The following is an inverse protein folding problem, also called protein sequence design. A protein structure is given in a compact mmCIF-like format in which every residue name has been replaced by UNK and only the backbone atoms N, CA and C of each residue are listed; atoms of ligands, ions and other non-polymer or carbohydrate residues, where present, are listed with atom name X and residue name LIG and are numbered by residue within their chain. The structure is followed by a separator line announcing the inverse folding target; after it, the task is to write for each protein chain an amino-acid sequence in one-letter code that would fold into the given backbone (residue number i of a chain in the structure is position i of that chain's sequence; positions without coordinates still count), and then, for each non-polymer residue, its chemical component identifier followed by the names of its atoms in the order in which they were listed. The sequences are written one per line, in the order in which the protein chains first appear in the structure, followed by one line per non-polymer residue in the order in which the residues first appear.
data_IF_377308796252
#
_entry.id   IF_377308796252
#
_cell.length_a   1.000
_cell.length_b   1.000
_cell.length_c   1.000
_cell.angle_alpha   90.00
_cell.angle_beta   90.00
_cell.angle_gamma   90.00
#
_symmetry.space_group_name_H-M   'P 1'
#
loop_
_entity.id
_entity.type
_entity.pdbx_description
1 polymer ?
#
# COMPACT_ATOMS: atom_id res chain seq x y z
N UNK A 1 -3.84 36.45 31.23
CA UNK A 1 -3.25 37.43 30.50
C UNK A 1 -3.91 37.12 28.76
N UNK A 2 -5.10 37.58 28.70
CA UNK A 2 -5.76 37.36 26.96
C UNK A 2 -4.90 38.66 26.61
N UNK A 3 -4.34 37.61 24.66
CA UNK A 3 -4.45 38.71 23.85
C UNK A 3 -5.41 38.54 23.18
N UNK A 4 -6.09 39.87 22.79
CA UNK A 4 -6.44 40.62 21.81
C UNK A 4 -5.95 40.96 20.68
N UNK A 5 -6.63 40.16 18.98
CA UNK A 5 -5.50 40.44 18.15
C UNK A 5 -6.58 41.37 17.19
N UNK A 6 -6.11 42.34 17.20
CA UNK A 6 -6.94 43.84 16.67
C UNK A 6 -6.69 42.89 15.21
N UNK A 7 -7.72 42.96 14.33
CA UNK A 7 -7.43 42.72 12.76
C UNK A 7 -7.46 44.46 12.19
N UNK A 8 -6.18 44.62 11.53
CA UNK A 8 -6.25 46.10 10.17
C UNK A 8 -6.90 45.70 9.68
N UNK A 9 -7.79 46.68 9.36
CA UNK A 9 -8.49 46.98 8.25
C UNK A 9 -7.97 47.38 6.93
N UNK A 10 -7.94 46.19 6.10
CA UNK A 10 -7.43 46.74 4.79
C UNK A 10 -7.92 48.23 3.94
N UNK A 11 -6.86 49.32 3.43
CA UNK A 11 -7.61 50.45 2.61
C UNK A 11 -8.25 49.67 1.49
N UNK A 12 -9.35 49.89 1.39
CA UNK A 12 -10.35 50.22 -0.01
C UNK A 12 -9.37 51.18 -1.38
N UNK A 13 -9.19 49.98 -1.65
CA UNK A 13 -8.33 50.87 -3.05
C UNK A 13 -6.65 49.98 -3.65
N UNK A 14 -6.72 49.23 -3.19
CA UNK A 14 -5.25 48.14 -3.88
C UNK A 14 -6.08 47.36 -4.97
N UNK A 15 -5.89 47.64 -5.71
CA UNK A 15 -5.42 46.91 -7.13
C UNK A 15 -4.94 45.64 -7.07
N UNK A 16 -5.58 44.43 -6.95
CA UNK A 16 -4.81 42.94 -6.93
C UNK A 16 -3.89 43.32 -8.32
N UNK A 17 -2.49 42.75 -7.70
CA UNK A 17 -1.80 42.26 -9.23
C UNK A 17 -2.45 41.30 -10.13
N UNK A 18 -2.34 41.47 -11.06
CA UNK A 18 -2.94 40.80 -12.25
C UNK A 18 -1.73 40.13 -12.77
N UNK A 19 -1.35 39.02 -12.00
CA UNK A 19 -0.26 37.47 -11.60
C UNK A 19 -0.83 36.79 -11.16
N UNK A 20 -2.18 36.27 -11.62
CA UNK A 20 -2.41 34.62 -11.40
C UNK A 20 -1.66 34.45 -12.75
N UNK A 21 -0.48 34.58 -12.70
CA UNK A 21 0.22 33.19 -13.93
C UNK A 21 -0.36 32.08 -14.48
N UNK A 22 -0.97 31.94 -15.56
CA UNK A 22 -1.09 31.22 -16.03
C UNK A 22 -0.10 29.86 -16.29
N UNK A 23 -0.87 29.06 -15.24
CA UNK A 23 0.33 27.99 -15.12
C UNK A 23 0.06 27.22 -16.14
N UNK A 24 1.21 26.56 -16.55
CA UNK A 24 1.19 26.08 -18.35
C UNK A 24 0.18 24.69 -17.92
N UNK A 25 -0.61 24.94 -18.60
CA UNK A 25 -1.56 23.61 -18.89
C UNK A 25 -0.85 22.77 -19.92
N UNK A 26 -0.28 21.91 -19.47
CA UNK A 26 0.27 20.61 -19.91
C UNK A 26 -1.29 19.70 -20.22
N UNK A 27 -1.50 19.52 -21.96
CA UNK A 27 -2.23 18.71 -22.20
C UNK A 27 -1.34 17.63 -23.36
N UNK A 28 -1.42 16.52 -22.56
CA UNK A 28 -0.90 15.19 -23.08
C UNK A 28 -2.05 14.52 -23.97
N UNK A 29 -2.33 14.56 -25.28
CA UNK A 29 -2.86 13.64 -26.16
C UNK A 29 -2.41 12.30 -25.75
N UNK A 30 -3.36 11.19 -25.39
CA UNK A 30 -3.23 9.83 -25.10
C UNK A 30 -3.41 8.98 -26.44
N UNK A 31 -2.10 8.13 -26.70
CA UNK A 31 -2.23 7.15 -27.29
C UNK A 31 -3.07 6.16 -27.36
N UNK A 32 -3.88 5.61 -28.22
CA UNK A 32 -4.92 4.68 -28.48
C UNK A 32 -4.78 3.38 -28.20
N UNK A 33 -3.36 3.23 -28.88
CA UNK A 33 -2.88 1.74 -29.19
C UNK A 33 -2.44 1.05 -27.77
N UNK A 34 -1.32 2.01 -27.11
CA UNK A 34 -1.27 1.88 -25.75
C UNK A 34 -2.03 1.65 -24.57
N UNK A 35 -3.36 2.43 -24.74
CA UNK A 35 -4.34 2.30 -23.56
C UNK A 35 -5.09 0.80 -23.74
N UNK A 36 -5.24 0.30 -25.51
CA UNK A 36 -6.16 -0.79 -25.81
C UNK A 36 -5.44 -1.78 -25.58
N UNK A 37 -3.82 -1.94 -25.27
CA UNK A 37 -2.84 -2.79 -24.64
C UNK A 37 -2.12 -3.08 -23.72
N UNK A 38 -2.71 -2.26 -22.74
CA UNK A 38 -2.89 -1.93 -21.12
C UNK A 38 -4.60 -2.71 -20.76
N UNK A 39 -5.49 -2.25 -21.21
CA UNK A 39 -6.80 -2.84 -21.86
C UNK A 39 -7.17 -4.09 -21.78
N UNK A 40 -6.19 -5.01 -22.32
CA UNK A 40 -6.59 -6.44 -22.56
C UNK A 40 -7.31 -7.01 -21.30
N UNK A 41 -8.28 -7.20 -21.59
CA UNK A 41 -9.76 -7.46 -20.35
C UNK A 41 -9.10 -8.68 -19.73
N UNK A 42 -8.94 -8.71 -19.02
CA UNK A 42 -8.90 -9.49 -17.56
C UNK A 42 -10.42 -9.69 -17.67
N UNK A 43 -10.49 -10.97 -17.31
CA UNK A 43 -12.61 -10.96 -17.04
C UNK A 43 -12.32 -10.31 -16.18
N UNK A 44 -13.37 -9.45 -16.04
CA UNK A 44 -13.84 -8.80 -14.86
C UNK A 44 -14.51 -10.22 -14.31
N UNK A 45 -14.28 -10.89 -13.28
CA UNK A 45 -13.74 -11.50 -12.53
C UNK A 45 -14.93 -10.78 -11.46
N UNK A 46 -16.52 -10.56 -11.73
CA UNK A 46 -17.47 -10.05 -11.15
C UNK A 46 -17.02 -9.65 -9.84
N UNK A 47 -17.00 -8.56 -8.99
CA UNK A 47 -17.28 -8.34 -7.67
C UNK A 47 -19.19 -9.19 -7.75
N UNK A 48 -18.70 -10.39 -7.34
CA UNK A 48 -19.53 -11.24 -7.40
C UNK A 48 -20.31 -11.09 -5.53
N UNK A 49 -21.31 -10.78 -5.42
CA UNK A 49 -21.86 -10.93 -4.45
C UNK A 49 -21.56 -12.00 -3.50
N UNK A 50 -20.91 -11.52 -2.39
CA UNK A 50 -20.24 -12.22 -1.32
C UNK A 50 -21.61 -13.45 -0.61
N UNK A 51 -22.58 -13.87 -1.20
CA UNK A 51 -23.17 -14.50 -0.54
C UNK A 51 -23.13 -16.58 -0.24
N UNK A 52 -21.79 -17.03 -0.13
CA UNK A 52 -21.79 -17.76 0.29
C UNK A 52 -21.54 -18.03 1.48
N UNK A 53 -22.68 -18.76 2.47
CA UNK A 53 -22.73 -19.27 3.56
C UNK A 53 -22.01 -20.24 3.69
N UNK A 54 -21.46 -20.86 3.25
CA UNK A 54 -20.63 -22.13 3.39
C UNK A 54 -19.70 -22.40 4.55
N UNK A 55 -20.08 -22.90 5.62
CA UNK A 55 -19.38 -23.47 7.05
C UNK A 55 -17.89 -23.33 6.23
N UNK A 56 -16.78 -23.04 6.35
CA UNK A 56 -15.25 -22.86 6.33
C UNK A 56 -15.25 -24.53 6.71
N UNK A 57 -14.81 -25.47 6.92
CA UNK A 57 -14.47 -26.89 7.52
C UNK A 57 -13.38 -26.02 8.29
N UNK A 58 -13.45 -27.01 9.76
CA UNK A 58 -12.55 -26.93 10.58
C UNK A 58 -10.73 -27.40 9.58
N UNK A 59 -10.21 -26.10 9.65
CA UNK A 59 -8.95 -26.27 8.98
C UNK A 59 -8.07 -26.98 9.79
N UNK A 60 -7.57 -28.32 9.52
CA UNK A 60 -6.11 -29.05 10.39
C UNK A 60 -5.38 -27.72 11.26
N UNK A 61 -5.07 -28.62 12.27
CA UNK A 61 -3.98 -27.70 13.04
C UNK A 61 -2.69 -27.66 12.62
N UNK A 62 -1.87 -26.22 12.66
CA UNK A 62 -0.91 -26.06 11.65
C UNK A 62 0.00 -26.72 12.06
N UNK A 63 0.55 -26.74 10.63
CA UNK A 63 2.09 -27.58 10.67
C UNK A 63 3.14 -26.83 10.98
N UNK A 64 4.58 -27.34 11.60
CA UNK A 64 5.49 -26.42 11.46
C UNK A 64 5.97 -25.45 10.72
N UNK A 65 6.11 -24.18 11.10
CA UNK A 65 6.65 -23.29 10.05
C UNK A 65 8.19 -23.81 9.09
N UNK A 66 8.03 -24.00 8.29
CA UNK A 66 9.43 -24.30 7.17
C UNK A 66 10.47 -23.59 8.03
N UNK A 67 11.40 -24.76 7.88
CA UNK A 67 12.41 -23.96 8.35
C UNK A 67 13.35 -22.60 7.23
N UNK A 68 13.03 -22.90 6.19
CA UNK A 68 13.37 -21.62 5.13
C UNK A 68 12.42 -20.75 5.45
N UNK A 69 11.23 -20.53 5.61
CA UNK A 69 10.77 -19.26 6.35
C UNK A 69 11.18 -18.81 7.54
N UNK A 70 11.40 -19.51 8.61
CA UNK A 70 12.02 -18.86 9.55
C UNK A 70 13.25 -18.10 9.66
N UNK A 71 14.18 -18.83 8.56
CA UNK A 71 15.34 -18.33 8.73
C UNK A 71 15.25 -17.05 7.82
N UNK A 72 14.39 -17.02 6.83
CA UNK A 72 13.83 -15.52 5.88
C UNK A 72 13.05 -14.53 6.82
N UNK A 73 12.95 -14.47 7.93
CA UNK A 73 12.01 -13.80 9.12
C UNK A 73 12.59 -13.45 9.91
N UNK A 74 12.72 -11.54 10.23
CA UNK A 74 13.67 -11.06 11.27
C UNK A 74 13.03 -9.93 12.13
N UNK A 75 13.62 -9.64 12.83
CA UNK A 75 13.16 -8.63 13.47
C UNK A 75 14.14 -6.97 13.17
N UNK A 76 13.54 -5.75 13.25
CA UNK A 76 14.07 -4.41 13.29
C UNK A 76 13.85 -3.41 14.71
N UNK A 77 14.44 -3.17 14.67
CA UNK A 77 15.15 -2.45 15.68
C UNK A 77 15.75 -1.12 15.84
N UNK A 78 15.83 -0.49 16.61
CA UNK A 78 16.17 1.54 16.42
C UNK A 78 17.80 1.33 16.99
N UNK A 79 18.01 0.25 18.32
CA UNK A 79 19.46 -0.04 18.52
C UNK A 79 19.61 -1.37 19.06
N UNK A 80 20.57 -1.79 18.90
CA UNK A 80 20.69 -3.47 19.55
C UNK A 80 20.42 -3.69 20.91
N UNK A 81 19.90 -2.72 21.84
CA UNK A 81 19.71 -3.12 23.29
C UNK A 81 18.02 -2.10 23.28
N UNK A 82 17.44 -1.84 22.31
CA UNK A 82 16.07 -1.50 21.57
C UNK A 82 15.18 -3.21 21.57
N UNK A 83 14.14 -2.76 22.45
CA UNK A 83 13.21 -3.80 21.98
C UNK A 83 12.56 -3.42 21.07
N UNK A 84 12.44 -5.23 20.10
CA UNK A 84 11.78 -5.22 18.46
C UNK A 84 10.75 -4.27 18.31
N UNK A 85 10.58 -3.94 17.10
CA UNK A 85 9.58 -2.38 16.85
C UNK A 85 8.96 -3.27 15.71
N UNK A 86 9.40 -4.16 14.95
CA UNK A 86 8.60 -4.96 13.72
C UNK A 86 9.11 -5.77 12.83
N UNK A 87 8.90 -6.53 12.10
CA UNK A 87 8.94 -7.97 11.56
C UNK A 87 9.56 -6.81 10.47
N UNK A 88 10.74 -7.99 9.77
CA UNK A 88 11.13 -7.54 8.67
C UNK A 88 11.48 -8.96 7.95
N UNK A 89 11.64 -8.98 6.33
CA UNK A 89 12.40 -10.74 5.94
C UNK A 89 13.27 -9.89 4.91
N UNK A 90 13.96 -11.51 4.58
CA UNK A 90 14.98 -11.62 3.59
C UNK A 90 14.17 -11.42 2.63
N UNK A 91 14.48 -10.95 0.90
CA UNK A 91 14.01 -11.39 -0.13
C UNK A 91 14.87 -11.38 -1.04
N UNK A 92 14.83 -12.26 -2.41
CA UNK A 92 15.38 -12.36 -3.79
C UNK A 92 15.09 -10.99 -4.78
N UNK A 93 14.88 -10.73 -5.61
CA UNK A 93 14.65 -9.17 -6.22
C UNK A 93 15.65 -9.10 -7.34
N UNK A 94 15.42 -9.72 -8.63
CA UNK A 94 16.23 -9.77 -9.68
C UNK A 94 17.72 -9.88 -9.31
N UNK A 95 17.84 -10.70 -8.78
CA UNK A 95 19.38 -11.85 -7.99
C UNK A 95 19.72 -10.65 -6.93
N UNK A 96 19.31 -9.75 -6.46
CA UNK A 96 19.94 -8.94 -5.21
C UNK A 96 19.03 -9.05 -3.96
N UNK A 97 19.85 -9.42 -2.90
CA UNK A 97 18.97 -9.64 -1.17
C UNK A 97 18.36 -8.60 -0.36
N UNK A 98 17.76 -7.88 -0.54
CA UNK A 98 17.13 -6.90 0.21
C UNK A 98 16.40 -7.28 1.68
N UNK A 99 16.23 -6.53 2.27
CA UNK A 99 15.50 -6.71 3.45
C UNK A 99 14.29 -5.82 3.63
N UNK A 100 13.27 -6.33 3.73
CA UNK A 100 11.98 -5.68 3.74
C UNK A 100 11.11 -5.40 5.20
N UNK A 101 10.53 -4.61 4.84
CA UNK A 101 9.64 -4.01 6.20
C UNK A 101 8.12 -2.91 5.54
N UNK A 102 7.50 -3.25 6.70
CA UNK A 102 6.46 -1.71 6.43
C UNK A 102 7.46 -0.21 6.63
N UNK A 103 6.93 0.77 5.89
CA UNK A 103 7.59 1.95 6.15
C UNK A 103 7.31 2.70 7.00
N UNK A 104 6.32 2.46 8.00
CA UNK A 104 6.14 2.83 9.19
C UNK A 104 6.45 2.27 10.43
N UNK A 105 7.31 1.28 10.18
CA UNK A 105 7.89 0.38 11.01
C UNK A 105 9.26 1.06 10.93
N UNK A 106 9.70 1.97 9.89
CA UNK A 106 11.09 2.63 9.79
C UNK A 106 10.95 3.84 10.63
N UNK A 107 9.88 4.34 10.35
CA UNK A 107 9.62 5.83 11.57
C UNK A 107 9.83 5.53 12.90
N UNK A 108 9.16 4.63 13.49
CA UNK A 108 9.46 3.63 14.77
C UNK A 108 10.69 3.70 15.24
N UNK A 109 11.71 3.50 13.79
CA UNK A 109 12.95 2.83 14.63
C UNK A 109 13.51 4.48 14.15
N UNK A 110 13.35 5.41 13.81
CA UNK A 110 14.47 6.13 13.34
C UNK A 110 14.99 6.06 12.05
N UNK A 111 14.50 5.48 11.27
CA UNK A 111 15.27 5.28 9.79
C UNK A 111 16.79 3.98 9.93
N UNK A 112 17.06 4.11 11.31
CA UNK A 112 18.38 3.19 11.32
C UNK A 112 17.63 1.73 11.78
N UNK A 113 17.82 0.72 10.60
CA UNK A 113 17.53 -0.44 11.29
C UNK A 113 18.58 -1.66 11.15
N UNK A 114 18.35 -1.64 13.04
CA UNK A 114 19.16 -3.10 13.39
C UNK A 114 18.14 -4.19 13.26
N UNK A 115 19.05 -5.36 12.22
CA UNK A 115 18.66 -6.48 11.97
C UNK A 115 18.76 -7.46 13.08
N UNK A 116 17.94 -7.85 14.05
CA UNK A 116 18.18 -9.51 14.68
C UNK A 116 17.31 -10.68 14.26
N UNK A 117 18.53 -11.71 13.83
CA UNK A 117 18.13 -13.11 13.54
C UNK A 117 18.54 -14.00 14.91
N UNK A 118 18.24 -15.12 14.29
CA UNK A 118 18.93 -16.46 15.13
C UNK A 118 20.15 -16.81 14.63
N UNK A 119 20.91 -16.30 15.22
CA UNK A 119 22.70 -17.13 15.34
C UNK A 119 22.79 -18.62 15.32
N UNK A 120 23.90 -19.02 15.36
CA UNK A 120 24.49 -20.23 16.10
C UNK A 120 23.96 -20.56 17.24
N UNK A 121 23.65 -21.80 17.23
CA UNK A 121 23.17 -22.24 18.67
C UNK A 121 22.23 -21.23 19.71
N UNK A 122 21.11 -20.96 18.88
CA UNK A 122 19.96 -20.04 19.01
C UNK A 122 21.02 -18.48 19.87
N UNK A 123 21.74 -18.56 19.86
CA UNK A 123 22.50 -16.56 20.14
C UNK A 123 21.65 -15.77 18.77
N UNK A 124 21.20 -14.83 19.54
CA UNK A 124 20.55 -13.63 18.24
C UNK A 124 21.53 -12.98 17.89
N UNK A 125 21.81 -12.79 16.80
CA UNK A 125 22.57 -12.13 15.69
C UNK A 125 21.99 -10.97 15.77
N UNK A 126 22.60 -9.26 16.22
CA UNK A 126 22.15 -8.45 15.57
C UNK A 126 22.95 -7.49 15.02
N UNK A 127 22.78 -7.06 13.53
CA UNK A 127 23.51 -6.11 12.42
C UNK A 127 22.69 -5.12 12.66
N UNK A 128 23.27 -3.57 12.27
CA UNK A 128 23.04 -2.64 11.50
C UNK A 128 23.25 -2.83 9.86
N UNK A 129 22.27 -2.24 9.46
CA UNK A 129 21.13 -2.28 7.80
C UNK A 129 21.27 -1.12 7.14
N UNK A 130 21.75 -0.88 6.23
CA UNK A 130 21.74 0.81 5.44
C UNK A 130 19.97 0.08 4.92
N UNK A 131 19.68 1.87 5.07
CA UNK A 131 18.33 2.15 4.13
C UNK A 131 18.77 2.46 2.35
N UNK A 132 17.67 1.61 2.24
CA UNK A 132 17.99 1.94 0.28
C UNK A 132 16.54 3.25 -0.04
N UNK A 133 15.51 2.47 -0.36
CA UNK A 133 14.45 3.25 -0.84
C UNK A 133 13.24 2.68 0.32
N UNK A 134 12.46 4.10 0.06
CA UNK A 134 10.58 3.83 1.23
C UNK A 134 9.40 4.72 0.19
N UNK A 135 8.50 3.43 0.07
CA UNK A 135 7.55 4.04 -0.42
C UNK A 135 6.95 4.73 0.64
N UNK A 136 5.72 5.94 0.80
CA UNK A 136 4.74 6.70 1.22
C UNK A 136 3.80 5.86 2.09
N UNK A 137 4.12 6.17 3.43
CA UNK A 137 2.85 5.25 4.80
C UNK A 137 1.57 5.15 3.87
N UNK A 138 1.52 6.64 2.85
CA UNK A 138 0.05 6.32 2.43
C UNK A 138 -0.24 5.75 1.09
N UNK A 139 0.95 5.34 0.68
CA UNK A 139 1.05 4.91 -0.96
C UNK A 139 1.36 3.23 -0.97
N UNK A 140 2.92 3.32 -1.32
CA UNK A 140 3.11 1.85 -0.55
C UNK A 140 2.89 0.81 0.50
N UNK A 141 3.68 2.02 1.83
CA UNK A 141 3.59 1.29 2.65
C UNK A 141 4.74 0.48 2.92
N UNK A 142 6.24 0.62 2.33
CA UNK A 142 7.33 -0.48 2.02
C UNK A 142 8.55 0.80 2.37
N UNK A 143 9.18 -0.57 2.69
CA UNK A 143 10.51 0.21 2.65
C UNK A 143 11.70 -1.28 2.72
N UNK A 144 12.62 -0.77 2.11
CA UNK A 144 14.11 -1.41 1.43
C UNK A 144 14.84 -1.08 2.26
N UNK A 145 15.90 -1.81 2.85
CA UNK A 145 17.09 -2.12 3.67
C UNK A 145 18.47 -2.72 2.54
N UNK A 146 19.67 -2.16 2.40
CA UNK A 146 20.61 -3.57 2.11
C UNK A 146 20.55 -4.08 3.39
N UNK A 147 20.88 -5.69 3.15
CA UNK A 147 21.18 -6.81 4.34
C UNK A 147 22.49 -6.73 4.02
N UNK A 148 23.22 -6.31 5.55
CA UNK A 148 24.75 -6.58 5.23
C UNK A 148 25.57 -7.69 4.91
N UNK A 149 26.93 -8.10 4.22
CA UNK A 149 27.11 -9.28 3.67
C UNK A 149 27.29 -10.05 4.75
N UNK A 150 27.34 -9.70 5.91
CA UNK A 150 27.85 -11.19 7.03
C UNK A 150 26.12 -11.61 8.02
N UNK A 151 25.15 -10.95 7.23
CA UNK A 151 23.95 -11.47 7.60
C UNK A 151 23.42 -12.61 6.87
N UNK A 152 24.31 -12.46 5.54
CA UNK A 152 23.80 -13.29 4.47
C UNK A 152 23.99 -15.13 4.56
N UNK A 153 24.73 -15.46 5.51
CA UNK A 153 24.60 -16.42 5.92
C UNK A 153 23.66 -17.32 6.69
N UNK A 154 23.40 -16.53 7.66
CA UNK A 154 22.07 -16.56 8.32
C UNK A 154 20.65 -16.94 8.01
N UNK A 155 20.35 -15.93 6.79
CA UNK A 155 19.45 -15.80 5.86
C UNK A 155 19.09 -16.95 4.76
N UNK A 156 18.09 -17.01 4.58
CA UNK A 156 17.43 -17.85 3.55
C UNK A 156 16.56 -16.62 2.65
N UNK A 157 16.59 -16.13 1.57
CA UNK A 157 15.93 -15.23 1.12
C UNK A 157 14.78 -15.82 0.23
N UNK A 158 13.70 -15.14 0.81
CA UNK A 158 12.43 -15.33 0.18
C UNK A 158 12.07 -14.49 -1.71
N UNK A 159 11.47 -16.04 -2.13
CA UNK A 159 11.20 -15.41 -3.56
C UNK A 159 10.17 -14.62 -3.55
N UNK A 160 9.63 -13.62 -4.78
CA UNK A 160 8.52 -12.91 -4.59
C UNK A 160 7.61 -14.27 -5.47
N UNK A 161 6.44 -13.58 -5.21
CA UNK A 161 5.07 -13.98 -6.18
C UNK A 161 4.70 -13.15 -7.17
N UNK A 162 4.64 -13.39 -8.31
CA UNK A 162 4.54 -12.22 -9.77
C UNK A 162 2.59 -12.55 -9.34
N UNK A 163 1.66 -13.50 -9.16
CA UNK A 163 0.60 -13.11 -9.13
C UNK A 163 -0.43 -13.17 -8.05
N UNK A 164 -1.16 -12.13 -8.13
CA UNK A 164 -2.27 -11.69 -6.99
C UNK A 164 -2.66 -12.85 -7.16
N UNK A 165 -3.36 -13.01 -5.20
CA UNK A 165 -3.35 -14.29 -4.50
C UNK A 165 -5.08 -14.44 -5.05
N UNK A 166 -6.15 -14.94 -5.24
CA UNK A 166 -7.57 -15.30 -5.62
C UNK A 166 -8.04 -14.74 -4.79
N UNK A 167 -9.49 -14.49 -4.39
CA UNK A 167 -10.50 -14.10 -4.02
C UNK A 167 -10.50 -15.68 -3.01
N UNK A 168 -10.87 -15.56 -1.99
CA UNK A 168 -10.42 -16.64 -1.11
C UNK A 168 -9.95 -17.55 -0.58
N UNK A 169 -9.00 -18.05 -1.45
CA UNK A 169 -7.64 -17.92 -1.36
C UNK A 169 -7.00 -18.31 0.10
N UNK A 170 -6.52 -19.29 0.96
CA UNK A 170 -5.49 -19.20 1.95
C UNK A 170 -4.24 -19.15 1.65
N UNK A 171 -3.91 -18.04 2.41
CA UNK A 171 -2.51 -17.22 2.76
C UNK A 171 -2.07 -17.89 4.19
N UNK A 172 -0.42 -18.03 4.08
CA UNK A 172 0.20 -17.51 5.35
C UNK A 172 0.91 -16.62 5.74
N UNK A 173 1.39 -16.05 7.09
CA UNK A 173 2.08 -15.45 7.14
C UNK A 173 2.66 -15.70 8.28
N UNK A 174 4.15 -14.93 8.81
CA UNK A 174 4.96 -15.26 9.32
C UNK A 174 5.23 -13.94 9.74
N UNK A 175 5.80 -14.21 11.03
CA UNK A 175 6.54 -12.35 11.91
C UNK A 175 6.57 -12.43 13.32
N UNK A 176 7.18 -11.11 13.87
CA UNK A 176 7.31 -11.55 15.07
C UNK A 176 6.07 -10.33 15.58
N UNK A 177 5.31 -10.94 16.60
CA UNK A 177 4.54 -10.07 17.77
C UNK A 177 5.09 -10.04 19.38
N UNK A 178 5.05 -8.81 19.83
CA UNK A 178 5.68 -8.43 20.93
C UNK A 178 7.41 -9.19 20.99
N UNK A 179 7.92 -9.29 20.13
CA UNK A 179 9.10 -10.16 19.93
C UNK A 179 8.92 -11.74 19.92
N UNK A 180 8.05 -12.29 19.82
CA UNK A 180 7.71 -13.64 19.32
C UNK A 180 8.09 -13.90 18.25
N UNK A 181 8.05 -14.67 17.88
CA UNK A 181 8.22 -15.16 16.87
C UNK A 181 6.60 -15.82 16.52
N UNK A 182 5.25 -15.67 15.62
CA UNK A 182 4.33 -16.41 15.81
C UNK A 182 3.82 -16.39 13.87
N UNK A 183 3.48 -17.73 13.70
CA UNK A 183 2.98 -18.06 12.16
C UNK A 183 1.34 -17.26 12.63
N UNK A 184 0.91 -17.15 11.36
CA UNK A 184 -0.38 -17.45 11.19
C UNK A 184 -1.16 -17.74 9.45
N UNK A 185 -1.17 -19.58 9.85
CA UNK A 185 -1.56 -20.43 8.92
C UNK A 185 -2.33 -20.00 7.89
N UNK A 186 -3.58 -19.73 8.08
CA UNK A 186 -4.79 -19.31 7.41
C UNK A 186 -5.16 -18.19 7.71
N UNK A 187 -5.03 -17.58 6.60
CA UNK A 187 -5.37 -15.58 5.82
C UNK A 187 -5.90 -15.96 4.85
N UNK A 188 -7.47 -16.02 5.15
CA UNK A 188 -8.54 -15.75 3.84
C UNK A 188 -8.25 -14.81 2.75
N UNK A 189 -8.39 -14.43 2.10
CA UNK A 189 -8.10 -13.28 1.13
C UNK A 189 -9.71 -12.97 0.92
N UNK A 190 -9.83 -11.76 1.11
CA UNK A 190 -11.23 -11.26 0.85
C UNK A 190 -11.09 -10.35 -0.67
N UNK A 191 -9.85 -10.10 -0.95
CA UNK A 191 -9.88 -8.90 -1.50
C UNK A 191 -8.16 -8.66 -2.31
N UNK A 192 -8.07 -8.85 -3.53
CA UNK A 192 -6.48 -8.24 -4.22
C UNK A 192 -6.50 -7.32 -5.02
N UNK A 193 -5.82 -6.55 -4.92
CA UNK A 193 -5.42 -5.57 -6.42
C UNK A 193 -4.43 -5.63 -6.14
N UNK A 194 -3.70 -4.81 -7.17
CA UNK A 194 -2.29 -4.35 -7.39
C UNK A 194 -1.86 -3.34 -6.22
N UNK A 195 -3.08 -2.94 -5.42
CA UNK A 195 -2.87 -1.61 -4.65
C UNK A 195 -2.81 -2.26 -3.15
N UNK A 196 -3.62 -2.97 -3.25
CA UNK A 196 -3.65 -3.80 -1.58
C UNK A 196 -4.17 -5.04 -1.93
N UNK A 197 -4.28 -5.64 -0.60
CA UNK A 197 -4.40 -7.47 -0.14
C UNK A 197 -5.30 -7.16 1.32
N UNK A 198 -6.54 -7.05 1.04
CA UNK A 198 -7.65 -7.64 2.04
C UNK A 198 -7.45 -9.08 2.02
N UNK A 199 -7.31 -9.26 4.04
CA UNK A 199 -7.54 -10.76 4.26
C UNK A 199 -8.18 -10.78 5.53
N UNK A 200 -8.93 -11.91 5.74
CA UNK A 200 -8.72 -11.92 7.38
C UNK A 200 -8.48 -13.37 8.11
N UNK A 201 -7.90 -13.12 9.73
CA UNK A 201 -7.50 -14.38 10.29
C UNK A 201 -8.38 -15.29 10.03
N UNK A 202 -8.61 -17.01 9.96
CA UNK A 202 -9.89 -17.71 9.79
C UNK A 202 -9.36 -18.67 11.28
N UNK A 203 -8.40 -18.28 11.98
CA UNK A 203 -8.40 -19.47 13.46
C UNK A 203 -7.61 -19.22 14.56
N UNK A 204 -7.27 -17.58 14.32
CA UNK A 204 -6.27 -17.02 15.38
C UNK A 204 -6.62 -15.82 15.72
N UNK A 205 -6.37 -14.79 16.68
CA UNK A 205 -6.52 -13.21 17.00
C UNK A 205 -5.70 -12.97 16.32
N UNK A 206 -5.82 -11.52 15.43
CA UNK A 206 -5.27 -10.72 15.13
C UNK A 206 -3.68 -10.75 15.75
N UNK A 207 -2.77 -10.63 15.16
CA UNK A 207 -0.98 -10.49 15.40
C UNK A 207 -1.04 -8.87 16.50
N UNK A 208 -0.17 -9.23 17.62
CA UNK A 208 0.04 -7.95 18.47
C UNK A 208 0.91 -7.21 18.30
N UNK A 209 1.37 -6.04 18.49
CA UNK A 209 2.05 -4.71 17.89
C UNK A 209 3.42 -5.75 17.73
N UNK A 210 4.39 -5.06 16.73
CA UNK A 210 5.20 -5.75 15.96
C UNK A 210 4.89 -6.27 14.68
N UNK A 211 4.14 -6.87 14.78
CA UNK A 211 3.93 -8.09 13.41
C UNK A 211 4.03 -7.53 12.02
N UNK A 212 3.53 -6.00 11.59
CA UNK A 212 3.54 -4.98 10.63
C UNK A 212 5.44 -5.33 9.95
N UNK A 213 5.37 -5.69 8.41
CA UNK A 213 6.63 -6.07 8.38
C UNK A 213 6.41 -7.60 7.57
N UNK A 214 5.61 -8.23 7.88
CA UNK A 214 5.78 -10.01 8.08
C UNK A 214 5.25 -10.18 6.56
N UNK A 215 6.49 -11.07 6.14
CA UNK A 215 5.33 -11.42 4.83
C UNK A 215 4.19 -12.16 4.44
N UNK A 216 3.53 -12.09 3.46
CA UNK A 216 2.26 -12.59 3.74
C UNK A 216 2.62 -13.72 2.11
N UNK A 217 2.36 -15.16 2.59
CA UNK A 217 3.12 -16.35 1.77
C UNK A 217 2.00 -16.63 1.10
N UNK A 218 1.89 -16.97 -0.10
CA UNK A 218 1.47 -17.92 -1.29
C UNK A 218 2.72 -18.93 -2.02
N UNK A 219 2.18 -20.24 -1.21
CA UNK A 219 2.78 -21.06 -1.90
C UNK A 219 4.18 -21.21 -1.77
N UNK A 220 4.59 -20.47 -0.43
CA UNK A 220 6.02 -20.01 0.12
C UNK A 220 6.86 -19.19 -0.34
N UNK A 221 6.17 -18.06 -1.30
CA UNK A 221 6.45 -17.27 -1.78
C UNK A 221 5.91 -16.32 -0.99
N UNK A 222 6.45 -14.76 -1.58
CA UNK A 222 5.83 -13.97 -0.77
C UNK A 222 4.73 -12.64 -1.85
N UNK A 223 3.85 -12.97 -1.40
CA UNK A 223 2.40 -12.42 -2.22
C UNK A 223 2.29 -10.91 -1.62
N UNK A 224 2.93 -10.90 -0.61
CA UNK A 224 2.68 -9.30 -0.09
C UNK A 224 3.32 -9.04 1.41
N UNK A 225 3.30 -8.20 1.83
CA UNK A 225 3.77 -7.34 3.31
C UNK A 225 2.37 -6.71 4.09
N UNK A 226 2.45 -7.70 5.13
CA UNK A 226 1.85 -7.09 6.13
C UNK A 226 1.58 -5.46 6.79
N UNK A 227 0.65 -4.51 6.56
CA UNK A 227 1.19 -3.18 7.18
C UNK A 227 0.24 -2.95 7.76
N UNK A 228 -0.97 -3.41 8.44
CA UNK A 228 -1.59 -3.45 9.43
C UNK A 228 -2.78 -4.12 9.81
N UNK A 229 -3.69 -4.46 10.76
CA UNK A 229 -4.47 -4.99 11.36
C UNK A 229 -5.77 -3.91 11.39
N UNK A 230 -6.90 -3.97 11.54
CA UNK A 230 -8.01 -3.19 11.86
C UNK A 230 -9.29 -4.04 12.44
N UNK A 231 -9.19 -3.69 14.15
CA UNK A 231 -9.58 -4.27 14.79
C UNK A 231 -11.25 -4.14 14.72
N UNK A 232 -11.99 -5.01 14.95
CA UNK A 232 -13.33 -5.20 14.62
C UNK A 232 -14.55 -3.67 14.85
N UNK A 233 -14.02 -3.41 16.38
CA UNK A 233 -15.00 -1.84 16.63
C UNK A 233 -13.95 -0.91 15.51
N UNK A 234 -13.30 -0.80 15.36
CA UNK A 234 -12.27 0.12 14.29
C UNK A 234 -12.27 0.26 13.52
N UNK A 235 -12.80 -0.95 12.93
CA UNK A 235 -13.52 -1.31 11.39
C UNK A 235 -14.99 -0.79 11.27
N UNK A 236 -15.49 -1.03 11.89
CA UNK A 236 -17.28 -0.64 12.13
C UNK A 236 -17.71 0.75 12.08
N UNK A 237 -16.51 1.40 12.59
CA UNK A 237 -16.55 2.88 12.61
C UNK A 237 -16.17 3.53 11.31
N UNK A 238 -15.22 2.79 10.70
CA UNK A 238 -14.85 3.57 9.42
C UNK A 238 -15.77 4.25 8.15
N UNK A 239 -15.82 5.33 7.83
CA UNK A 239 -16.87 5.58 6.90
C UNK A 239 -17.24 4.60 5.78
N UNK A 240 -15.96 3.56 5.27
CA UNK A 240 -16.08 2.82 4.46
C UNK A 240 -16.71 1.54 5.01
N UNK A 241 -17.04 1.64 5.72
CA UNK A 241 -17.70 -0.13 6.43
C UNK A 241 -19.08 -0.14 6.30
N UNK A 242 -20.05 0.96 6.52
CA UNK A 242 -21.75 0.89 6.35
C UNK A 242 -21.74 0.69 4.90
N UNK A 243 -21.17 0.93 3.90
CA UNK A 243 -21.55 0.61 2.29
C UNK A 243 -20.88 -0.68 1.95
N UNK A 244 -19.82 -1.24 2.42
CA UNK A 244 -18.76 -2.07 1.43
C UNK A 244 -18.61 -3.18 2.32
N UNK A 245 -18.75 -3.39 3.38
CA UNK A 245 -18.40 -4.22 4.36
C UNK A 245 -19.71 -5.20 4.93
N UNK A 246 -20.59 -4.41 4.90
CA UNK A 246 -21.88 -5.39 5.50
C UNK A 246 -21.94 -7.08 4.63
N UNK A 247 -21.41 -6.71 3.17
CA UNK A 247 -21.73 -8.05 2.12
C UNK A 247 -20.76 -8.67 2.38
N UNK A 248 -19.94 -8.91 2.88
CA UNK A 248 -18.39 -9.87 3.01
C UNK A 248 -19.25 -10.67 4.38
N UNK A 249 -19.94 -10.43 5.09
CA UNK A 249 -20.65 -11.17 6.01
C UNK A 249 -19.27 -11.79 7.50
N UNK A 250 -18.49 -11.01 7.35
CA UNK A 250 -16.93 -11.12 8.14
C UNK A 250 -17.89 -10.57 9.20
N UNK A 251 -18.48 -11.15 10.67
CA UNK A 251 -17.64 -10.50 11.87
C UNK A 251 -16.68 -10.02 12.15
N UNK A 252 -16.57 -9.10 12.49
CA UNK A 252 -15.32 -8.08 11.78
C UNK A 252 -13.89 -8.38 12.67
N UNK A 253 -13.89 -9.70 12.91
CA UNK A 253 -12.63 -10.17 13.04
C UNK A 253 -11.09 -9.88 12.44
N UNK A 254 -10.84 -8.90 13.34
CA UNK A 254 -9.26 -8.58 12.58
C UNK A 254 -9.02 -8.67 11.20
N UNK A 255 -9.23 -7.60 10.40
CA UNK A 255 -8.98 -7.23 9.21
C UNK A 255 -7.60 -7.20 8.92
N UNK A 256 -7.06 -7.78 8.09
CA UNK A 256 -5.61 -7.30 7.72
C UNK A 256 -5.37 -6.93 6.81
N UNK A 257 -4.30 -5.74 6.48
CA UNK A 257 -3.90 -5.15 4.88
C UNK A 257 -2.72 -5.64 5.09
N UNK A 258 -2.58 -6.21 3.56
CA UNK A 258 -1.24 -6.13 2.92
C UNK A 258 -1.03 -5.38 1.69
N UNK A 259 0.10 -5.06 1.27
CA UNK A 259 0.78 -4.33 0.18
C UNK A 259 1.42 -5.32 -0.64
N UNK A 260 0.86 -5.60 -2.18
CA UNK A 260 1.21 -6.32 -2.70
C UNK A 260 2.94 -6.63 -3.39
N UNK A 261 3.12 -7.59 -3.04
CA UNK A 261 4.81 -7.78 -4.04
C UNK A 261 5.14 -7.51 -4.96
N UNK A 262 4.36 -6.72 -6.13
CA UNK A 262 4.38 -5.57 -6.97
C UNK A 262 5.00 -4.76 -6.70
N UNK A 263 4.96 -4.37 -5.70
CA UNK A 263 5.64 -2.63 -5.06
C UNK A 263 6.64 -3.30 -4.67
N UNK A 264 7.35 -4.31 -4.09
CA UNK A 264 8.65 -4.46 -3.74
C UNK A 264 9.38 -4.23 -4.66
N UNK A 265 8.94 -5.01 -6.18
CA UNK A 265 9.77 -4.79 -7.39
C UNK A 265 9.80 -3.97 -7.85
N UNK A 266 8.48 -3.30 -7.79
CA UNK A 266 8.76 -1.46 -8.26
C UNK A 266 9.77 -0.49 -7.40
N UNK A 267 9.83 -0.77 -5.42
CA UNK A 267 10.57 -0.10 -4.87
C UNK A 267 12.70 -0.72 -4.82
N UNK A 268 12.32 -1.62 -5.23
CA UNK A 268 13.42 -2.67 -5.76
C UNK A 268 14.45 -1.61 -6.80
N UNK A 269 13.38 -1.84 -8.28
CA UNK A 269 14.08 -0.99 -9.15
C UNK A 269 13.91 0.27 -9.02
N UNK A 270 13.44 1.12 -8.10
CA UNK A 270 13.70 2.19 -7.77
C UNK A 270 15.29 2.66 -7.30
N UNK A 271 15.09 1.60 -6.27
CA UNK A 271 16.73 1.76 -5.37
C UNK A 271 18.14 1.37 -6.18
N UNK A 272 17.79 0.50 -7.58
CA UNK A 272 18.81 -0.04 -8.64
C UNK A 272 19.19 1.22 -9.77
N UNK A 273 17.96 2.31 -9.39
CA UNK A 273 17.88 2.93 -11.07
C UNK A 273 17.45 2.06 -12.21
N UNK A 274 16.92 0.96 -12.11
CA UNK A 274 16.48 0.58 -13.31
C UNK A 274 14.87 0.46 -13.15
N UNK A 275 14.54 1.48 -12.66
CA UNK A 275 13.18 1.74 -12.49
C UNK A 275 12.24 2.31 -13.85
N UNK A 276 11.32 1.77 -14.58
CA UNK A 276 10.49 2.38 -15.49
C UNK A 276 9.23 3.42 -14.91
N UNK A 277 9.26 4.11 -15.41
CA UNK A 277 7.55 4.82 -14.80
C UNK A 277 6.08 3.52 -15.41
N UNK A 278 6.21 3.34 -16.13
CA UNK A 278 5.36 2.42 -16.93
C UNK A 278 5.51 1.41 -16.14
N UNK A 279 6.17 0.93 -14.49
CA UNK A 279 6.00 -0.20 -13.76
C UNK A 279 4.76 0.24 -12.56
N UNK A 280 4.28 1.52 -12.67
CA UNK A 280 3.50 2.52 -11.63
C UNK A 280 2.21 1.27 -11.73
N UNK A 281 1.37 1.45 -10.53
CA UNK A 281 -0.22 1.17 -10.94
C UNK A 281 -0.74 2.56 -11.94
N UNK A 282 -1.52 1.63 -12.79
CA UNK A 282 -2.56 2.27 -13.71
C UNK A 282 -3.56 2.82 -12.59
N UNK A 283 -4.12 4.28 -12.86
CA UNK A 283 -5.12 5.06 -12.70
C UNK A 283 -5.98 5.12 -13.20
N UNK A 284 -6.63 4.05 -13.49
CA UNK A 284 -7.91 4.26 -14.53
C UNK A 284 -9.38 4.72 -14.43
N UNK A 285 -10.17 5.55 -14.97
CA UNK A 285 -11.68 5.42 -15.10
C UNK A 285 -12.34 4.94 -16.57
N UNK A 286 -13.25 4.54 -16.26
CA UNK A 286 -13.63 4.19 -17.70
C UNK A 286 -12.88 4.04 -18.69
N UNK A 287 -11.58 2.86 -18.64
CA UNK A 287 -10.63 2.45 -19.47
C UNK A 287 -9.48 3.64 -20.09
N UNK A 288 -9.89 5.12 -19.36
CA UNK A 288 -9.16 6.03 -19.56
C UNK A 288 -7.52 5.95 -18.69
N UNK A 289 -6.63 5.86 -19.11
CA UNK A 289 -5.75 5.77 -18.05
C UNK A 289 -5.28 7.37 -17.89
N UNK A 290 -5.43 7.57 -16.80
CA UNK A 290 -4.79 8.99 -15.92
C UNK A 290 -3.77 9.19 -15.52
N UNK A 291 -2.95 7.93 -14.95
CA UNK A 291 -1.44 7.97 -14.38
C UNK A 291 -1.40 6.75 -14.30
N UNK A 292 -0.40 6.50 -13.84
CA UNK A 292 0.79 5.22 -13.17
C UNK A 292 0.87 5.87 -11.48
N UNK A 293 0.33 5.14 -10.59
CA UNK A 293 1.20 5.95 -9.13
C UNK A 293 2.19 5.01 -8.84
N UNK A 294 2.91 5.78 -8.50
CA UNK A 294 4.29 5.38 -7.97
C UNK A 294 4.82 4.76 -6.43
N UNK A 295 5.42 4.24 -6.18
CA UNK A 295 5.69 3.71 -4.86
C UNK A 295 5.20 4.58 -3.65
N UNK A 296 6.03 5.74 -3.76
CA UNK A 296 5.79 7.43 -3.30
C UNK A 296 4.86 7.64 -3.43
N UNK A 297 3.96 7.58 -4.55
CA UNK A 297 2.91 8.43 -4.73
C UNK A 297 1.59 8.03 -3.15
N UNK A 298 1.23 9.11 -2.75
CA UNK A 298 -0.25 9.09 -1.89
C UNK A 298 -1.73 9.41 -3.12
N UNK A 299 -2.71 9.01 -2.64
CA UNK A 299 -4.13 9.36 -3.17
C UNK A 299 -4.37 10.08 -2.07
N UNK A 300 -5.00 11.40 -1.63
CA UNK A 300 -5.50 12.16 -0.86
C UNK A 300 -6.95 11.74 -0.80
N UNK A 301 -7.45 12.60 -2.33
CA UNK A 301 -8.89 12.19 -1.89
C UNK A 301 -9.03 11.97 -3.83
N UNK A 302 -10.43 11.57 -4.49
CA UNK A 302 -10.92 11.27 -5.23
C UNK A 302 -12.48 11.67 -5.38
N UNK A 303 -12.45 12.93 -6.05
CA UNK A 303 -13.90 14.07 -5.54
C UNK A 303 -13.99 14.25 -7.28
N UNK A 304 -15.67 13.19 -6.97
CA UNK A 304 -16.59 13.40 -8.49
C UNK A 304 -17.92 14.93 -8.24
N UNK A 305 -17.71 15.62 -9.37
CA UNK A 305 -18.71 16.99 -9.39
C UNK A 305 -18.60 16.25 -10.28
N UNK A 306 -20.41 17.27 -10.44
CA UNK A 306 -21.86 17.34 -11.66
C UNK A 306 -22.08 18.53 -11.44
N UNK A 307 -22.03 19.32 -13.06
CA UNK A 307 -22.17 20.87 -12.80
C UNK A 307 -21.64 21.53 -12.24
N UNK A 308 -20.64 21.59 -11.57
CA UNK A 308 -19.11 21.99 -10.81
C UNK A 308 -19.83 21.95 -8.96
N UNK A 309 -20.49 20.92 -9.12
CA UNK A 309 -20.98 20.98 -7.38
C UNK A 309 -20.10 19.34 -7.11
N UNK A 310 -20.01 19.67 -5.95
CA UNK A 310 -19.43 17.94 -5.42
C UNK A 310 -20.60 17.09 -4.91
N UNK A 311 -20.42 15.75 -5.91
CA UNK A 311 -21.69 14.69 -5.58
C UNK A 311 -21.03 13.87 -4.56
N UNK A 312 -19.58 13.37 -5.19
CA UNK A 312 -19.20 12.19 -4.02
C UNK A 312 -17.39 12.70 -3.82
N UNK A 313 -16.84 12.47 -2.55
CA UNK A 313 -15.52 12.47 -2.19
C UNK A 313 -15.15 11.12 -1.50
N UNK A 314 -14.38 10.27 -2.41
CA UNK A 314 -13.76 9.18 -2.04
C UNK A 314 -12.20 9.70 -1.42
N UNK A 315 -12.12 9.15 0.17
CA UNK A 315 -10.89 9.38 0.41
C UNK A 315 -10.36 7.89 0.20
N UNK A 316 -9.05 7.59 0.37
CA UNK A 316 -8.45 6.05 -0.29
C UNK A 316 -9.06 4.99 0.87
N UNK A 317 -9.51 3.74 0.44
CA UNK A 317 -9.77 2.62 0.86
C UNK A 317 -8.96 1.23 0.34
N UNK A 318 -8.32 0.06 1.52
CA UNK A 318 -7.60 -0.65 1.42
C UNK A 318 -8.63 -1.95 0.65
N UNK A 319 -10.04 -1.46 -0.08
CA UNK A 319 -10.82 -2.54 -1.22
C UNK A 319 -10.38 -1.67 -2.75
N UNK A 320 -9.85 -0.54 -2.48
CA UNK A 320 -9.82 0.09 -3.98
C UNK A 320 -9.22 -0.76 -4.84
N UNK A 321 -9.31 -0.83 -6.22
CA UNK A 321 -8.80 -0.73 -7.34
C UNK A 321 -8.55 0.34 -8.36
N UNK A 322 -7.89 0.75 -8.14
CA UNK A 322 -6.90 2.15 -9.08
C UNK A 322 -7.18 1.05 -10.73
N UNK A 323 -7.42 0.19 -10.93
CA UNK A 323 -7.67 0.33 -12.19
C UNK A 323 -8.96 0.09 -12.76
N UNK A 324 -9.81 -0.10 -11.92
CA UNK A 324 -11.07 0.42 -12.29
C UNK A 324 -12.22 1.10 -11.35
N UNK A 325 -11.78 2.65 -11.49
CA UNK A 325 -12.22 3.01 -10.60
C UNK A 325 -13.71 3.99 -10.49
N UNK A 326 -14.20 3.61 -11.88
CA UNK A 326 -15.64 3.57 -11.85
C UNK A 326 -16.57 2.75 -11.09
N UNK A 327 -16.05 1.76 -10.39
CA UNK A 327 -16.72 1.00 -9.81
C UNK A 327 -17.43 1.22 -8.85
N UNK A 328 -16.43 2.47 -8.08
CA UNK A 328 -16.68 3.26 -6.82
C UNK A 328 -18.03 4.48 -7.03
N UNK A 329 -18.32 4.76 -8.32
CA UNK A 329 -18.43 6.21 -8.73
C UNK A 329 -19.70 5.62 -9.64
N UNK A 330 -20.93 6.46 -9.33
CA UNK A 330 -22.02 6.79 -10.61
C UNK A 330 -22.31 7.99 -11.68
N UNK A 331 -21.10 7.18 -12.51
CA UNK A 331 -20.54 8.12 -13.71
C UNK A 331 -21.82 8.38 -14.60
N UNK A 332 -21.72 9.82 -14.52
CA UNK A 332 -22.81 10.54 -16.00
C UNK A 332 -21.90 11.43 -16.97
N UNK A 333 -22.22 11.61 -18.34
CA UNK A 333 -22.26 12.30 -18.94
C UNK A 333 -22.10 13.95 -18.68
N UNK A 334 -20.75 14.32 -18.80
CA UNK A 334 -20.60 15.76 -18.21
C UNK A 334 -19.95 15.83 -16.87
N UNK A 335 -19.70 14.75 -16.03
CA UNK A 335 -19.62 14.96 -14.54
C UNK A 335 -17.58 14.83 -15.18
N UNK A 336 -17.16 15.50 -13.60
CA UNK A 336 -15.53 15.75 -13.74
C UNK A 336 -15.09 15.01 -12.97
N UNK A 337 -13.80 14.74 -12.48
CA UNK A 337 -13.55 14.17 -11.58
C UNK A 337 -11.93 14.27 -11.15
N UNK A 338 -11.55 15.02 -10.14
CA UNK A 338 -10.70 15.52 -9.41
C UNK A 338 -9.59 14.41 -8.58
N UNK A 339 -8.81 14.39 -8.82
CA UNK A 339 -7.56 13.85 -8.18
C UNK A 339 -7.02 14.54 -7.26
N UNK A 340 -6.56 14.09 -6.11
CA UNK A 340 -5.60 14.67 -5.41
C UNK A 340 -4.44 13.02 -5.19
N UNK A 341 -3.06 13.72 -5.61
CA UNK A 341 -1.96 13.22 -5.70
C UNK A 341 -0.84 13.77 -5.01
N UNK A 342 -0.27 13.25 -3.67
CA UNK A 342 0.59 13.66 -2.82
C UNK A 342 1.89 12.67 -3.08
N UNK A 343 3.02 13.65 -4.00
CA UNK A 343 4.24 12.63 -4.35
C UNK A 343 5.49 13.13 -3.98
N UNK A 344 5.95 12.24 -3.47
CA UNK A 344 7.22 12.31 -2.72
C UNK A 344 7.75 11.33 -1.68
N UNK A 345 9.06 11.43 -1.26
CA UNK A 345 9.77 10.51 -0.54
C UNK A 345 10.11 11.43 0.66
N UNK A 346 10.36 10.84 2.00
CA UNK A 346 11.31 11.37 3.33
C UNK A 346 11.98 11.84 2.21
N UNK A 347 13.06 11.14 1.60
CA UNK A 347 14.39 11.53 1.47
C UNK A 347 14.40 12.87 0.27
N UNK A 348 13.22 12.56 -0.60
CA UNK A 348 13.02 13.83 -1.51
C UNK A 348 11.85 14.70 -0.52
N UNK A 349 12.14 15.84 -0.09
CA UNK A 349 10.61 16.46 0.55
C UNK A 349 9.72 17.08 -0.39
N UNK A 350 10.17 17.21 -1.52
CA UNK A 350 9.35 18.03 -2.44
C UNK A 350 7.78 17.73 -2.51
N UNK A 351 7.10 17.66 -1.40
CA UNK A 351 5.53 16.98 -1.98
C UNK A 351 4.90 17.87 -3.08
N UNK A 352 4.82 17.27 -4.17
CA UNK A 352 3.97 17.82 -4.77
C UNK A 352 2.61 17.43 -5.39
N UNK A 353 1.46 18.39 -5.06
CA UNK A 353 0.43 17.89 -5.02
C UNK A 353 -0.39 17.86 -6.57
N UNK A 354 -0.31 16.96 -7.09
CA UNK A 354 -1.21 17.13 -8.44
C UNK A 354 -2.32 16.86 -8.66
N UNK A 355 -3.30 17.72 -8.88
CA UNK A 355 -5.12 17.70 -9.70
C UNK A 355 -4.89 17.11 -11.00
N UNK A 356 -5.35 16.25 -10.63
CA UNK A 356 -6.15 15.75 -12.33
C UNK A 356 -7.43 16.25 -12.62
N UNK A 357 -8.04 16.29 -13.56
CA UNK A 357 -9.65 16.84 -14.01
C UNK A 357 -9.58 16.12 -15.15
N UNK A 358 -10.69 15.37 -14.95
CA UNK A 358 -11.40 14.63 -16.31
C UNK A 358 -12.43 14.83 -16.55
N UNK A 359 -13.27 14.74 -17.42
CA UNK A 359 -14.97 15.20 -18.00
C UNK A 359 -15.23 13.71 -18.83
N UNK A 360 -16.51 12.99 -18.01
CA UNK A 360 -16.90 11.61 -18.43
C UNK A 360 -17.80 12.17 -19.51
N UNK A 361 -17.49 11.38 -20.42
CA UNK A 361 -17.66 11.55 -22.35
C UNK A 361 -16.27 12.37 -23.30
N UNK A 362 -15.35 13.10 -22.65
CA UNK A 362 -14.42 13.38 -23.09
C UNK A 362 -13.18 12.87 -22.93
N UNK A 363 -12.21 12.90 -23.71
CA UNK A 363 -11.15 12.12 -23.71
C UNK A 363 -9.59 12.71 -23.31
N UNK A 364 -10.19 13.86 -23.04
CA UNK A 364 -9.24 14.60 -22.40
C UNK A 364 -8.86 14.94 -20.83
N UNK A 365 -7.92 14.61 -20.57
CA UNK A 365 -7.19 14.68 -19.15
C UNK A 365 -6.55 16.20 -19.15
N UNK A 366 -7.03 17.05 -17.93
CA UNK A 366 -6.24 18.03 -17.64
C UNK A 366 -5.35 18.22 -16.24
N UNK A 367 -3.81 18.11 -16.72
CA UNK A 367 -3.31 17.87 -15.31
C UNK A 367 -2.66 19.13 -14.96
N UNK A 368 -3.01 20.00 -13.69
CA UNK A 368 -2.66 21.08 -12.93
C UNK A 368 -1.63 20.35 -11.72
N UNK A 369 -0.48 21.13 -11.76
CA UNK A 369 0.46 20.64 -10.62
C UNK A 369 0.35 21.86 -9.62
N UNK A 370 0.46 21.68 -8.45
CA UNK A 370 0.27 22.37 -7.23
C UNK A 370 1.84 22.75 -6.73
N UNK A 371 2.50 23.22 -6.25
CA UNK A 371 3.96 23.08 -5.48
C UNK A 371 3.57 23.73 -4.04
#
# INVERSE_FOLDING_TARGET
LGIVLTVAALPAGAQVPAVLKSLPRVSTQIDRAAVAAALRPQPLRAVMPLLNTGHSPMLPLPAPVPATIRSSVFTVQATPESHHKGSAFAVNIDGRVWGVTARHVMDDINHTPYMTFPGENGVPVTLEAKPSKEGSVAGADLALFEIPPQALPYLRPLELEDELPAAHSVLSSSGFARGNFLSQPAREVLFASRHRILTKYVQSNAPMNGYCGAPLLQNGKVAGVHIGSLLADKAQSADWFSGTLSQFNAKAHDLSIAVPAFWLRALARQASGAYSPQEGIPLVFNGLQIMRLQPTDTIGFIMQLRNGRVVKTLPRYPFMDFAHLETFFDVHPGDSFRLEIQSGSRIYPARRTYWYEWTAGENNITQTIRK
#
